data_IF_541223617645
#
_entry.id   IF_541223617645
#
_cell.length_a   1.000
_cell.length_b   1.000
_cell.length_c   1.000
_cell.angle_alpha   90.00
_cell.angle_beta   90.00
_cell.angle_gamma   90.00
#
_symmetry.space_group_name_H-M   'P 1'
#
loop_
_entity.id
_entity.type
_entity.pdbx_description
1 polymer ?
#
# COMPACT_ATOMS: atom_id res chain seq x y z
N UNK A 1 -41.73 33.36 -9.54
CA UNK A 1 -41.35 32.40 -10.36
C UNK A 1 -40.19 31.70 -9.33
N UNK A 2 -41.42 30.44 -8.80
CA UNK A 2 -40.70 29.43 -7.81
C UNK A 2 -39.93 28.35 -8.28
N UNK A 3 -38.85 28.14 -8.20
CA UNK A 3 -38.08 26.91 -8.59
C UNK A 3 -38.75 25.94 -7.57
N UNK A 4 -39.34 24.65 -8.20
CA UNK A 4 -40.08 23.57 -6.88
C UNK A 4 -38.69 22.81 -7.20
N UNK A 5 -38.21 22.40 -6.19
CA UNK A 5 -36.98 21.83 -5.65
C UNK A 5 -37.81 20.39 -5.79
N UNK A 6 -37.17 19.46 -6.80
CA UNK A 6 -37.74 17.95 -6.88
C UNK A 6 -36.65 17.15 -5.87
N UNK A 7 -37.14 17.14 -4.86
CA UNK A 7 -36.86 16.33 -3.82
C UNK A 7 -37.87 14.70 -4.06
N UNK A 8 -37.21 13.86 -5.18
CA UNK A 8 -37.52 12.81 -4.76
C UNK A 8 -37.17 12.27 -3.77
N UNK A 9 -38.65 12.56 -2.97
CA UNK A 9 -38.56 11.58 -1.65
C UNK A 9 -39.04 10.32 -1.84
N UNK A 10 -38.00 9.08 -2.08
CA UNK A 10 -37.83 7.51 -2.30
C UNK A 10 -38.51 7.56 -0.74
N UNK A 11 -39.77 7.04 -1.17
CA UNK A 11 -40.60 5.88 0.14
C UNK A 11 -39.60 5.21 0.93
N UNK A 12 -39.91 5.34 2.50
CA UNK A 12 -39.14 4.32 3.23
C UNK A 12 -39.19 2.98 2.71
N UNK A 13 -40.36 2.50 2.22
CA UNK A 13 -41.18 0.83 1.62
C UNK A 13 -40.32 1.08 0.09
N UNK A 14 -39.77 1.93 -0.68
CA UNK A 14 -38.94 1.39 -1.87
C UNK A 14 -37.78 1.07 -1.66
N UNK A 15 -37.41 1.45 -0.81
CA UNK A 15 -35.47 1.29 -0.12
C UNK A 15 -35.84 -0.35 0.64
N UNK A 16 -36.94 -0.67 0.94
CA UNK A 16 -37.11 -2.22 1.85
C UNK A 16 -37.12 -3.08 0.44
N UNK A 17 -37.62 -2.80 -0.57
CA UNK A 17 -37.75 -3.87 -1.91
C UNK A 17 -36.60 -4.06 -2.77
N UNK A 18 -35.52 -3.44 -2.73
CA UNK A 18 -34.91 -3.41 -3.35
C UNK A 18 -33.19 -3.61 -3.08
N UNK A 19 -33.35 -4.51 -1.91
CA UNK A 19 -32.41 -5.04 -1.39
C UNK A 19 -31.99 -6.30 -1.89
N UNK A 20 -31.81 -7.29 -3.04
CA UNK A 20 -31.20 -8.47 -2.92
C UNK A 20 -30.81 -9.23 -1.12
N UNK A 21 -31.82 -10.20 -1.09
CA UNK A 21 -31.22 -11.18 0.39
C UNK A 21 -30.32 -11.76 0.00
N UNK A 22 -29.11 -11.12 -0.51
CA UNK A 22 -27.91 -12.43 -0.91
C UNK A 22 -27.20 -12.05 0.64
N UNK A 23 -26.92 -13.30 0.98
CA UNK A 23 -26.31 -13.99 2.17
C UNK A 23 -25.00 -12.97 2.32
N UNK A 24 -23.98 -12.50 1.28
CA UNK A 24 -23.08 -11.79 1.25
C UNK A 24 -23.24 -10.74 1.49
N UNK A 25 -24.39 -9.81 1.37
CA UNK A 25 -24.63 -8.39 2.39
C UNK A 25 -24.54 -8.70 3.81
N UNK A 26 -25.26 -9.79 4.05
CA UNK A 26 -25.27 -10.04 5.79
C UNK A 26 -23.80 -9.89 6.32
N UNK A 27 -22.80 -10.35 5.61
CA UNK A 27 -21.62 -10.68 6.36
C UNK A 27 -20.48 -9.28 5.86
N UNK A 28 -20.80 -8.67 4.76
CA UNK A 28 -20.27 -7.37 4.64
C UNK A 28 -19.22 -7.64 3.90
N UNK A 29 -18.91 -9.17 2.76
CA UNK A 29 -18.50 -9.40 1.94
C UNK A 29 -18.40 -9.48 0.43
N UNK A 30 -17.41 -8.48 0.06
CA UNK A 30 -17.80 -8.26 -1.79
C UNK A 30 -17.15 -9.78 -2.30
N UNK A 31 -17.83 -10.88 -2.84
CA UNK A 31 -16.99 -12.12 -3.25
C UNK A 31 -16.21 -12.14 -4.69
N UNK A 32 -16.59 -10.92 -5.51
CA UNK A 32 -15.75 -10.56 -6.66
C UNK A 32 -14.53 -10.24 -5.95
N UNK A 33 -14.28 -9.24 -5.05
CA UNK A 33 -13.13 -8.97 -4.77
C UNK A 33 -12.04 -9.98 -3.82
N UNK A 34 -13.04 -10.61 -2.59
CA UNK A 34 -11.83 -11.78 -2.47
C UNK A 34 -11.94 -13.03 -3.01
N UNK A 35 -12.24 -13.01 -4.10
CA UNK A 35 -12.01 -13.90 -5.37
C UNK A 35 -10.60 -13.31 -5.80
N UNK A 36 -10.67 -12.61 -6.64
CA UNK A 36 -9.56 -11.64 -7.48
C UNK A 36 -8.42 -11.64 -6.47
N UNK A 37 -7.99 -11.20 -4.98
CA UNK A 37 -7.38 -11.46 -3.52
C UNK A 37 -6.87 -13.04 -3.85
N UNK A 38 -8.00 -13.89 -3.34
CA UNK A 38 -7.37 -15.23 -3.41
C UNK A 38 -6.31 -15.84 -4.55
N UNK A 39 -7.42 -15.27 -5.47
CA UNK A 39 -5.95 -15.67 -6.86
C UNK A 39 -4.51 -15.53 -6.99
N UNK A 40 -4.76 -13.44 -6.13
CA UNK A 40 -3.56 -13.32 -5.95
C UNK A 40 -2.26 -13.82 -5.24
N UNK A 41 -2.73 -14.38 -3.64
CA UNK A 41 -2.31 -14.99 -3.15
C UNK A 41 -1.81 -16.22 -3.45
N UNK A 42 -2.50 -17.07 -4.49
CA UNK A 42 -2.48 -18.02 -4.12
C UNK A 42 -1.27 -18.15 -5.41
N UNK A 43 -1.00 -17.60 -6.53
CA UNK A 43 -0.22 -17.63 -7.25
C UNK A 43 1.14 -16.65 -7.14
N UNK A 44 1.12 -15.89 -5.95
CA UNK A 44 2.04 -15.44 -5.42
C UNK A 44 3.04 -16.72 -4.39
N UNK A 45 1.86 -17.42 -3.77
CA UNK A 45 2.33 -18.37 -2.76
C UNK A 45 3.22 -19.89 -3.69
N UNK A 46 2.68 -19.90 -5.19
CA UNK A 46 3.01 -20.91 -6.07
C UNK A 46 5.03 -20.39 -6.07
N UNK A 47 4.96 -18.74 -6.39
CA UNK A 47 6.06 -18.68 -6.74
C UNK A 47 7.22 -17.92 -5.45
N UNK A 48 6.22 -17.97 -4.84
CA UNK A 48 7.27 -18.03 -3.35
C UNK A 48 7.47 -19.64 -2.76
N UNK A 49 7.34 -20.20 -2.95
CA UNK A 49 7.47 -21.63 -2.52
C UNK A 49 9.07 -22.09 -3.84
N UNK A 50 9.17 -21.76 -4.73
CA UNK A 50 10.22 -21.26 -5.75
C UNK A 50 11.06 -20.72 -5.10
N UNK A 51 11.23 -19.31 -4.65
CA UNK A 51 11.70 -18.36 -4.18
C UNK A 51 12.37 -18.88 -3.14
N UNK A 52 11.79 -19.63 -2.17
CA UNK A 52 12.35 -20.02 -0.79
C UNK A 52 12.90 -21.26 -1.13
N UNK A 53 12.86 -21.66 -1.57
CA UNK A 53 14.44 -23.02 -1.88
C UNK A 53 14.26 -24.43 -0.96
N UNK A 54 12.55 -24.45 -1.14
CA UNK A 54 12.24 -25.45 0.27
C UNK A 54 12.15 -25.60 1.33
N UNK A 55 12.20 -24.33 1.67
CA UNK A 55 12.38 -23.85 3.56
C UNK A 55 10.84 -24.38 3.65
N UNK A 56 10.48 -25.21 4.18
CA UNK A 56 9.12 -25.10 4.75
C UNK A 56 8.60 -24.61 5.69
N UNK A 57 9.62 -23.78 6.58
CA UNK A 57 8.95 -23.15 7.93
C UNK A 57 9.30 -21.59 7.05
N UNK A 58 9.53 -21.10 6.21
CA UNK A 58 9.84 -19.78 5.76
C UNK A 58 8.06 -19.72 5.12
N UNK A 59 7.87 -20.65 3.86
CA UNK A 59 6.36 -21.01 3.49
C UNK A 59 4.82 -21.38 4.01
N UNK A 60 5.86 -21.78 5.10
CA UNK A 60 4.71 -22.09 6.51
C UNK A 60 4.13 -20.96 7.27
N UNK A 61 5.00 -20.40 7.65
CA UNK A 61 5.03 -18.69 8.49
C UNK A 61 4.09 -17.96 7.48
N UNK A 62 4.67 -17.71 5.87
CA UNK A 62 3.79 -17.00 5.27
C UNK A 62 2.34 -17.31 5.18
N UNK A 63 1.72 -18.84 4.55
CA UNK A 63 0.23 -19.14 5.04
C UNK A 63 -0.06 -18.88 6.02
N UNK A 64 0.53 -18.85 7.48
CA UNK A 64 -0.02 -18.43 8.81
C UNK A 64 -0.11 -16.84 8.75
N UNK A 65 0.06 -16.06 8.00
CA UNK A 65 0.52 -14.85 8.07
C UNK A 65 -0.63 -14.31 6.92
N UNK A 66 -1.09 -14.88 5.87
CA UNK A 66 -2.35 -15.01 5.01
C UNK A 66 -3.55 -15.28 5.42
N UNK A 67 -3.42 -16.46 6.40
CA UNK A 67 -4.45 -17.26 6.99
C UNK A 67 -4.90 -15.80 8.12
N UNK A 68 -4.03 -15.02 8.69
CA UNK A 68 -4.21 -13.85 9.73
C UNK A 68 -4.87 -12.53 9.14
N UNK A 69 -4.37 -12.29 8.08
CA UNK A 69 -4.77 -11.62 6.88
C UNK A 69 -6.11 -11.48 6.72
N UNK A 70 -6.63 -12.60 6.21
CA UNK A 70 -7.76 -12.95 5.89
C UNK A 70 -8.87 -12.56 7.49
N UNK A 71 -8.52 -13.49 8.49
CA UNK A 71 -9.32 -12.44 9.28
C UNK A 71 -9.17 -11.40 9.84
N UNK A 72 -8.10 -10.63 9.35
CA UNK A 72 -8.29 -9.16 9.64
C UNK A 72 -9.04 -8.73 8.76
N UNK A 73 -9.17 -8.96 7.21
CA UNK A 73 -10.02 -8.48 6.10
C UNK A 73 -11.59 -9.09 6.87
N UNK A 74 -11.59 -9.64 7.55
CA UNK A 74 -13.18 -10.13 7.67
C UNK A 74 -13.49 -9.30 8.91
N UNK A 75 -12.91 -9.19 9.71
CA UNK A 75 -13.17 -8.03 11.28
C UNK A 75 -13.19 -6.90 10.31
N UNK A 76 -11.97 -6.62 9.87
CA UNK A 76 -12.61 -4.95 9.13
C UNK A 76 -13.81 -4.55 8.78
N UNK A 77 -13.90 -5.63 7.81
CA UNK A 77 -15.27 -5.68 6.90
C UNK A 77 -16.85 -5.59 7.80
N UNK A 78 -16.93 -6.04 9.24
CA UNK A 78 -17.55 -5.97 10.03
C UNK A 78 -18.00 -4.69 10.56
N UNK A 79 -16.65 -3.98 11.00
CA UNK A 79 -16.78 -2.77 11.20
C UNK A 79 -17.49 -1.15 10.65
N UNK A 80 -18.02 -0.88 11.08
CA UNK A 80 -19.50 0.14 10.50
C UNK A 80 -18.50 1.15 9.73
N UNK A 81 -18.79 2.16 8.75
CA UNK A 81 -17.95 3.34 8.89
C UNK A 81 -17.87 4.45 9.67
N UNK A 82 -18.61 4.71 10.20
CA UNK A 82 -18.87 5.30 11.11
C UNK A 82 -18.09 5.39 12.72
N UNK A 83 -17.62 4.01 12.78
CA UNK A 83 -16.52 3.76 13.89
C UNK A 83 -15.27 4.09 13.52
N UNK A 84 -14.73 3.59 12.08
CA UNK A 84 -13.71 4.48 11.59
C UNK A 84 -13.28 5.81 11.71
N UNK A 85 -14.59 6.50 11.24
CA UNK A 85 -14.72 8.34 11.23
C UNK A 85 -14.54 8.53 13.00
N UNK A 86 -15.20 8.12 13.59
CA UNK A 86 -15.02 8.48 15.48
C UNK A 86 -13.37 8.18 15.60
N UNK A 87 -12.61 7.17 15.27
CA UNK A 87 -11.67 6.38 16.18
C UNK A 87 -10.50 7.21 15.57
N UNK A 88 -10.13 7.49 14.01
CA UNK A 88 -9.23 8.27 13.13
C UNK A 88 -8.49 9.11 14.04
N UNK A 89 -9.26 10.37 14.42
CA UNK A 89 -7.70 11.21 15.22
C UNK A 89 -7.00 10.43 16.43
N UNK A 90 -8.10 9.22 17.35
CA UNK A 90 -6.81 8.61 18.17
C UNK A 90 -6.36 7.89 17.83
N UNK A 91 -6.29 6.91 16.39
CA UNK A 91 -5.32 5.93 15.61
C UNK A 91 -4.01 6.98 15.36
N UNK A 92 -4.37 8.14 14.79
CA UNK A 92 -3.33 8.99 14.06
C UNK A 92 -2.37 9.68 15.60
N UNK A 93 -3.17 9.62 16.24
CA UNK A 93 -2.24 10.63 17.63
C UNK A 93 -1.33 9.39 18.45
N UNK A 94 -2.23 8.05 18.61
CA UNK A 94 -1.91 6.83 19.01
C UNK A 94 -0.43 6.62 17.69
N UNK A 95 -0.98 6.24 16.95
CA UNK A 95 0.40 6.01 15.27
C UNK A 95 1.67 7.25 15.75
N UNK A 96 1.48 8.51 16.06
CA UNK A 96 2.58 9.28 15.77
C UNK A 96 3.28 8.68 17.57
N UNK A 97 2.70 8.90 18.41
CA UNK A 97 3.60 8.09 19.95
C UNK A 97 4.05 7.34 19.74
N UNK A 98 3.09 6.32 18.99
CA UNK A 98 4.41 4.87 18.80
C UNK A 98 5.21 4.96 17.92
N UNK A 99 5.17 6.33 17.02
CA UNK A 99 6.51 6.43 15.93
C UNK A 99 7.85 7.37 16.51
N UNK A 100 7.37 7.89 17.62
CA UNK A 100 7.97 8.58 18.98
C UNK A 100 8.93 7.44 19.50
N UNK A 101 7.81 6.64 19.74
CA UNK A 101 8.60 5.84 21.20
C UNK A 101 9.61 5.05 20.09
N UNK A 102 9.32 4.28 19.11
CA UNK A 102 10.11 3.91 18.16
C UNK A 102 11.51 4.53 17.89
N UNK A 103 11.62 5.83 18.05
CA UNK A 103 13.46 6.74 18.13
C UNK A 103 14.09 6.54 19.17
N UNK A 104 13.51 6.29 20.17
CA UNK A 104 13.36 6.16 21.79
C UNK A 104 13.87 4.31 22.29
N UNK A 105 13.11 3.82 22.06
CA UNK A 105 12.77 2.46 22.55
C UNK A 105 13.23 1.39 21.49
N UNK A 106 12.80 1.76 20.09
CA UNK A 106 12.92 0.67 18.94
C UNK A 106 14.17 -0.65 18.64
N UNK A 107 13.86 -1.51 18.24
CA UNK A 107 14.63 -2.55 18.23
C UNK A 107 15.88 -2.56 16.43
N UNK A 108 17.06 -2.37 16.37
CA UNK A 108 17.44 -2.49 15.35
C UNK A 108 17.63 -4.01 15.14
N UNK A 109 16.79 -3.51 13.63
CA UNK A 109 16.74 -4.93 12.42
C UNK A 109 17.42 -4.74 10.99
N UNK A 110 18.12 -5.43 10.73
CA UNK A 110 18.61 -4.84 9.08
C UNK A 110 19.29 -3.23 9.07
N UNK A 111 19.93 -3.21 10.45
CA UNK A 111 20.42 -1.67 10.00
C UNK A 111 19.37 0.04 10.11
N UNK A 112 18.19 -0.72 10.75
CA UNK A 112 17.23 0.23 10.91
C UNK A 112 16.19 0.31 12.06
N UNK A 113 16.33 1.42 12.92
CA UNK A 113 15.25 0.84 14.30
C UNK A 113 14.03 1.71 13.78
N UNK A 114 13.33 0.44 13.60
CA UNK A 114 11.39 0.38 13.19
C UNK A 114 10.86 -0.53 13.55
N UNK A 115 11.17 -1.33 14.97
CA UNK A 115 10.17 -2.26 15.24
C UNK A 115 10.38 -1.77 16.94
N UNK A 116 8.91 -2.30 17.61
CA UNK A 116 8.94 -2.34 18.29
C UNK A 116 8.71 -3.63 18.97
N UNK A 117 9.27 -3.77 20.36
CA UNK A 117 9.24 -5.32 20.41
C UNK A 117 8.76 -5.14 22.10
N UNK A 118 7.67 -5.76 22.08
CA UNK A 118 7.05 -5.99 23.32
C UNK A 118 7.44 -7.61 23.93
N UNK A 119 8.33 -7.39 24.59
CA UNK A 119 9.05 -8.88 25.41
C UNK A 119 8.25 -10.35 25.64
N UNK A 120 8.16 -11.27 25.04
CA UNK A 120 7.63 -12.48 25.04
C UNK A 120 6.44 -12.72 24.32
N UNK A 121 6.00 -10.93 23.39
CA UNK A 121 4.95 -11.46 22.76
C UNK A 121 4.82 -11.48 21.21
N UNK A 122 5.22 -10.02 20.65
CA UNK A 122 5.33 -9.97 19.10
C UNK A 122 6.17 -8.79 19.18
N UNK A 123 7.01 -8.99 17.51
CA UNK A 123 7.30 -7.51 17.31
C UNK A 123 6.46 -6.75 16.33
N UNK A 124 6.09 -5.38 16.06
CA UNK A 124 5.17 -4.60 15.57
C UNK A 124 5.97 -3.23 14.85
N UNK A 125 5.72 -3.01 13.63
CA UNK A 125 6.02 -1.48 12.88
C UNK A 125 5.06 -0.69 13.30
N UNK A 126 4.98 0.13 14.21
CA UNK A 126 4.41 1.68 13.94
C UNK A 126 3.62 2.08 12.57
N UNK A 127 4.75 2.35 11.62
CA UNK A 127 4.30 2.89 10.80
C UNK A 127 3.70 2.06 9.40
N UNK A 128 3.14 0.68 10.30
CA UNK A 128 2.03 0.02 9.18
C UNK A 128 1.06 0.62 10.00
N UNK A 129 0.76 0.94 10.89
CA UNK A 129 -0.52 1.39 11.41
C UNK A 129 -0.80 3.08 11.18
N UNK A 130 0.23 4.01 10.59
CA UNK A 130 -0.13 4.84 9.98
C UNK A 130 -0.20 4.89 8.30
N UNK A 131 -0.16 4.17 7.54
CA UNK A 131 -1.27 3.28 7.04
C UNK A 131 -2.35 3.60 6.40
N UNK A 132 -2.97 3.41 7.06
CA UNK A 132 -4.39 2.99 7.59
C UNK A 132 -4.51 4.44 8.34
N UNK A 133 -4.07 5.03 9.49
CA UNK A 133 -4.63 6.16 10.31
C UNK A 133 -4.24 7.26 9.69
N UNK A 134 -2.81 7.79 8.62
CA UNK A 134 -3.11 8.95 8.02
C UNK A 134 -4.08 9.10 6.85
N UNK A 135 -4.21 8.15 6.25
CA UNK A 135 -5.65 8.35 4.95
C UNK A 135 -7.01 8.56 5.95
N UNK A 136 -7.50 8.03 6.87
CA UNK A 136 -8.28 7.83 7.62
C UNK A 136 -8.93 9.44 8.33
N UNK A 137 -7.07 9.67 8.64
CA UNK A 137 -7.36 10.96 9.11
C UNK A 137 -7.67 12.62 8.33
N UNK A 138 -6.82 12.38 7.53
CA UNK A 138 -7.22 13.42 6.28
C UNK A 138 -8.80 13.21 5.75
N UNK A 139 -8.81 12.13 5.27
CA UNK A 139 -10.44 11.90 4.92
C UNK A 139 -11.33 12.29 6.20
N UNK A 140 -11.66 11.88 7.70
CA UNK A 140 -11.78 12.06 8.96
C UNK A 140 -12.05 14.37 8.52
N UNK A 141 -10.56 14.93 8.02
CA UNK A 141 -10.24 16.28 8.28
C UNK A 141 -11.40 16.89 7.12
N UNK A 142 -11.27 16.43 6.17
CA UNK A 142 -12.22 16.71 4.47
C UNK A 142 -13.94 16.55 4.78
N UNK A 143 -14.11 15.71 5.64
CA UNK A 143 -15.36 15.08 5.32
C UNK A 143 -16.77 16.53 5.70
N UNK A 144 -16.42 17.21 6.03
CA UNK A 144 -17.15 18.24 6.93
C UNK A 144 -16.87 19.40 6.28
N UNK A 145 -15.80 19.60 5.18
CA UNK A 145 -15.11 20.69 4.67
C UNK A 145 -16.12 20.92 3.01
N UNK A 146 -15.73 22.09 2.34
CA UNK A 146 -16.27 22.08 0.96
C UNK A 146 -15.33 21.51 0.18
N UNK A 147 -15.72 20.72 -1.07
CA UNK A 147 -14.64 20.01 -2.14
C UNK A 147 -14.79 20.64 -2.89
N UNK A 148 -13.87 21.27 -3.86
CA UNK A 148 -12.30 20.53 -3.32
C UNK A 148 -12.11 21.42 -2.31
N UNK A 149 -10.66 21.35 -1.52
CA UNK A 149 -10.60 21.64 -0.31
C UNK A 149 -9.62 23.29 -1.18
N UNK A 150 -10.19 24.25 -0.20
CA UNK A 150 -9.24 25.46 0.15
C UNK A 150 -7.75 25.32 0.64
N UNK A 151 -6.73 26.15 -0.19
CA UNK A 151 -5.19 26.45 0.48
C UNK A 151 -5.27 26.29 1.59
N UNK A 152 -6.49 26.41 2.63
CA UNK A 152 -6.03 26.43 4.33
C UNK A 152 -6.06 25.30 4.57
N UNK A 153 -6.88 24.21 4.01
CA UNK A 153 -7.63 23.04 3.98
C UNK A 153 -6.94 21.71 3.46
N UNK A 154 -5.86 22.25 2.50
CA UNK A 154 -4.61 21.60 1.84
C UNK A 154 -3.54 21.76 2.73
N UNK A 155 -3.30 23.09 3.07
CA UNK A 155 -2.13 23.20 3.78
C UNK A 155 -2.12 22.34 4.94
N UNK A 156 -3.43 22.32 6.16
CA UNK A 156 -3.47 21.23 7.25
C UNK A 156 -3.26 19.89 7.09
N UNK A 157 -4.25 19.48 5.58
CA UNK A 157 -3.87 17.86 5.01
C UNK A 157 -2.14 17.61 4.98
N UNK A 158 -1.58 18.55 4.53
CA UNK A 158 -0.46 18.33 4.11
C UNK A 158 0.51 18.23 5.50
N UNK A 159 0.09 19.02 6.29
CA UNK A 159 1.09 18.70 7.63
C UNK A 159 0.37 17.39 8.87
N UNK A 160 -0.83 17.25 8.35
CA UNK A 160 -1.11 16.04 9.08
C UNK A 160 -0.21 14.58 8.09
N UNK A 161 0.24 14.74 7.38
CA UNK A 161 0.50 13.54 6.03
C UNK A 161 2.17 14.04 6.41
N UNK A 162 3.10 15.28 6.35
CA UNK A 162 4.08 15.38 6.67
C UNK A 162 5.05 15.03 8.00
N UNK A 163 4.04 15.44 8.64
CA UNK A 163 4.63 14.47 10.04
C UNK A 163 4.49 13.21 10.12
N UNK A 164 3.87 12.25 10.18
CA UNK A 164 4.30 10.82 10.58
C UNK A 164 5.41 10.34 9.18
N UNK A 165 5.68 10.77 8.31
CA UNK A 165 6.12 11.25 6.98
C UNK A 165 7.64 10.86 7.57
N UNK A 166 8.09 12.86 8.08
CA UNK A 166 9.26 12.82 8.25
C UNK A 166 9.77 11.96 9.69
N UNK A 167 8.64 11.49 10.46
CA UNK A 167 9.35 10.47 11.88
C UNK A 167 9.83 9.47 11.31
N UNK A 168 9.21 8.99 10.32
CA UNK A 168 9.39 7.60 9.62
C UNK A 168 10.68 7.89 8.70
N UNK A 169 10.74 8.89 8.07
CA UNK A 169 12.22 9.01 7.54
C UNK A 169 13.25 8.94 8.42
N UNK A 170 13.24 9.76 9.77
CA UNK A 170 14.65 9.50 11.26
C UNK A 170 14.91 7.97 11.38
N UNK A 171 14.07 7.39 10.11
CA UNK A 171 13.81 5.67 11.31
C UNK A 171 14.73 5.11 10.18
N UNK A 172 15.43 5.38 9.25
CA UNK A 172 15.80 5.51 7.84
C UNK A 172 14.85 4.28 7.16
N UNK A 173 13.93 4.72 7.35
CA UNK A 173 12.62 4.22 6.13
C UNK A 173 12.25 5.20 5.01
N UNK A 174 12.64 5.26 4.15
CA UNK A 174 12.11 6.28 3.18
C UNK A 174 11.11 5.66 1.94
N UNK A 175 11.32 4.10 1.81
CA UNK A 175 10.10 3.77 1.26
C UNK A 175 8.80 3.38 2.07
N UNK A 176 8.54 3.17 3.76
CA UNK A 176 7.15 3.26 4.13
C UNK A 176 7.10 5.23 4.45
N UNK A 177 8.16 6.05 4.34
CA UNK A 177 7.84 7.24 4.70
C UNK A 177 7.11 7.84 3.24
N UNK A 178 7.71 7.32 1.98
CA UNK A 178 6.95 7.82 0.77
C UNK A 178 5.25 7.70 0.71
N UNK A 179 5.35 5.72 0.99
CA UNK A 179 3.99 5.04 1.23
C UNK A 179 3.05 6.24 2.04
N UNK A 180 3.32 6.36 3.57
CA UNK A 180 2.65 7.05 4.33
C UNK A 180 2.29 8.19 3.70
N UNK A 181 2.88 9.04 3.07
CA UNK A 181 2.89 10.38 3.00
C UNK A 181 1.86 9.98 1.64
N UNK A 182 1.91 9.60 0.90
CA UNK A 182 1.13 8.97 -0.72
C UNK A 182 0.13 8.47 -0.37
N UNK A 183 -0.43 7.75 0.80
CA UNK A 183 -1.78 7.33 1.33
C UNK A 183 -2.51 8.48 1.49
N UNK A 184 -2.20 9.42 2.27
CA UNK A 184 -2.72 10.59 2.79
C UNK A 184 -2.70 11.48 1.35
N UNK A 185 -1.96 11.39 0.55
CA UNK A 185 -2.03 12.38 -0.44
C UNK A 185 -3.18 12.02 -1.70
N UNK A 186 -3.51 10.77 -1.64
CA UNK A 186 -4.42 10.24 -2.36
C UNK A 186 -5.99 10.71 -1.76
N UNK A 187 -5.95 10.95 -0.57
CA UNK A 187 -6.99 11.79 -0.30
C UNK A 187 -7.61 12.82 -0.89
N UNK A 188 -6.18 13.77 -0.85
CA UNK A 188 -6.06 14.80 -1.10
C UNK A 188 -6.87 14.79 -3.00
N UNK A 189 -6.16 14.12 -3.31
CA UNK A 189 -6.24 13.92 -5.15
C UNK A 189 -8.00 13.45 -5.35
N UNK A 190 -8.61 12.71 -4.62
CA UNK A 190 -9.77 12.45 -4.54
C UNK A 190 -10.11 13.13 -4.09
N UNK A 191 -9.94 14.41 -3.28
CA UNK A 191 -10.98 15.26 -2.75
C UNK A 191 -11.02 16.65 -3.96
N UNK A 192 -10.64 16.36 -4.71
CA UNK A 192 -10.98 17.75 -5.98
C UNK A 192 -9.10 18.68 -6.18
N UNK A 193 -8.34 17.93 -5.55
CA UNK A 193 -6.88 18.63 -5.57
C UNK A 193 -6.94 19.53 -6.81
N UNK A 194 -6.96 20.59 -7.38
CA UNK A 194 -6.54 21.35 -8.44
C UNK A 194 -5.21 20.83 -9.20
N UNK A 195 -5.06 20.74 -10.40
CA UNK A 195 -3.41 19.82 -10.88
C UNK A 195 -2.95 21.38 -10.97
N UNK A 196 -2.86 22.48 -10.56
CA UNK A 196 -2.20 23.89 -10.52
C UNK A 196 -1.39 23.69 -9.26
N UNK A 197 -1.62 23.46 -7.99
CA UNK A 197 -1.19 22.75 -7.01
C UNK A 197 -0.02 21.95 -6.86
N UNK A 198 -0.59 20.60 -7.68
CA UNK A 198 0.40 19.49 -8.42
C UNK A 198 1.48 19.90 -8.99
N UNK A 199 1.34 20.84 -9.92
CA UNK A 199 2.37 21.45 -11.13
C UNK A 199 3.37 22.31 -9.81
N UNK A 200 2.75 23.42 -9.26
CA UNK A 200 3.85 24.18 -7.65
C UNK A 200 4.15 24.02 -6.87
N UNK A 201 3.58 22.63 -6.14
CA UNK A 201 4.38 21.43 -5.48
C UNK A 201 5.53 20.71 -6.24
N UNK A 202 5.80 20.40 -7.91
CA UNK A 202 6.30 19.63 -8.45
C UNK A 202 7.14 21.00 -9.17
N UNK A 203 6.72 21.94 -8.89
CA UNK A 203 8.17 22.75 -9.57
C UNK A 203 8.94 23.55 -7.99
N UNK A 204 8.40 23.41 -6.95
CA UNK A 204 8.93 23.47 -5.73
C UNK A 204 10.05 22.81 -4.99
N UNK A 205 9.75 21.45 -5.75
CA UNK A 205 10.56 20.24 -5.32
C UNK A 205 11.72 20.32 -6.08
N UNK A 206 11.14 20.50 -7.19
CA UNK A 206 12.30 20.47 -8.49
C UNK A 206 13.29 21.84 -8.38
N UNK A 207 12.76 22.85 -7.53
CA UNK A 207 13.64 24.16 -7.96
C UNK A 207 14.63 23.97 -6.21
N UNK A 208 13.74 22.87 -5.19
CA UNK A 208 14.36 22.57 -3.93
C UNK A 208 15.50 21.47 -4.16
N UNK A 209 15.21 20.56 -5.30
CA UNK A 209 16.24 19.29 -5.19
C UNK A 209 17.65 19.42 -4.81
N UNK A 210 18.39 20.56 -5.64
CA UNK A 210 19.87 21.23 -5.29
C UNK A 210 20.09 20.89 -3.91
N UNK A 211 19.03 22.15 -3.21
CA UNK A 211 19.01 22.13 -1.46
C UNK A 211 19.18 20.85 -0.51
N UNK A 212 17.94 19.98 -1.10
CA UNK A 212 17.63 18.61 -0.78
C UNK A 212 19.27 17.95 -0.26
N UNK A 213 19.87 18.06 -1.73
CA UNK A 213 20.45 17.04 -2.42
C UNK A 213 21.76 17.37 -0.81
N UNK A 214 22.00 18.61 -1.13
CA UNK A 214 23.28 19.51 -0.88
C UNK A 214 23.50 18.85 0.95
N UNK A 215 22.00 19.25 1.53
CA UNK A 215 21.88 20.22 3.30
C UNK A 215 20.83 18.44 4.09
N UNK A 216 20.12 17.59 3.43
CA UNK A 216 18.95 17.21 3.79
C UNK A 216 19.27 15.24 3.55
N UNK A 217 19.70 15.10 2.13
CA UNK A 217 19.81 13.68 2.36
C UNK A 217 21.46 13.04 2.81
N UNK A 218 20.83 12.48 3.50
CA UNK A 218 21.79 11.46 3.92
C UNK A 218 22.89 10.84 2.72
N UNK A 219 24.25 10.31 3.27
CA UNK A 219 25.43 9.51 2.38
C UNK A 219 24.66 8.55 1.80
N UNK A 220 23.62 7.49 2.76
CA UNK A 220 23.24 6.23 2.03
C UNK A 220 21.99 6.48 1.17
N UNK A 221 21.55 7.70 1.26
CA UNK A 221 20.11 7.99 0.56
C UNK A 221 20.61 8.70 -1.01
N UNK A 222 21.73 9.75 -1.25
CA UNK A 222 22.48 9.97 -2.21
C UNK A 222 23.18 8.90 -2.53
N UNK A 223 23.54 7.74 -2.31
CA UNK A 223 24.38 6.33 -3.16
C UNK A 223 23.25 5.61 -3.99
N UNK A 224 22.17 5.43 -2.97
CA UNK A 224 21.09 4.98 -3.55
C UNK A 224 20.57 5.87 -4.81
N UNK A 225 20.42 7.14 -5.07
CA UNK A 225 19.93 7.83 -6.19
C UNK A 225 21.29 7.98 -7.33
N UNK A 226 22.40 7.97 -6.73
CA UNK A 226 23.60 7.33 -7.94
C UNK A 226 23.80 6.23 -8.55
N UNK A 227 23.86 5.17 -7.33
CA UNK A 227 23.47 3.87 -8.50
C UNK A 227 22.25 3.27 -8.76
N UNK A 228 21.10 4.26 -8.77
CA UNK A 228 19.94 4.09 -9.80
C UNK A 228 20.51 4.07 -11.21
N UNK A 229 21.65 5.51 -11.32
CA UNK A 229 22.10 6.30 -12.67
C UNK A 229 23.27 5.05 -13.45
N UNK A 230 23.94 4.72 -12.48
CA UNK A 230 25.03 3.80 -12.47
C UNK A 230 25.14 2.73 -11.46
N UNK A 231 24.53 1.69 -11.84
CA UNK A 231 24.80 0.42 -10.98
C UNK A 231 26.09 -0.13 -11.06
N UNK A 232 26.97 -0.13 -11.79
CA UNK A 232 28.14 -0.64 -11.69
C UNK A 232 28.92 0.01 -11.14
N UNK A 233 28.23 1.11 -10.05
CA UNK A 233 29.37 2.05 -9.57
C UNK A 233 29.45 1.11 -7.50
N UNK A 234 28.34 0.72 -7.43
CA UNK A 234 28.00 0.06 -6.45
C UNK A 234 27.99 -1.93 -6.34
N UNK A 235 29.12 -2.77 -7.00
CA UNK A 235 28.65 -3.99 -7.29
C UNK A 235 28.51 -4.59 -6.40
N UNK A 236 28.61 -4.67 -5.33
CA UNK A 236 28.50 -5.08 -4.33
C UNK A 236 26.99 -4.76 -3.11
N UNK A 237 26.84 -3.93 -3.58
CA UNK A 237 25.52 -3.37 -2.75
C UNK A 237 24.23 -3.24 -3.59
N UNK A 238 23.17 -2.05 -3.61
CA UNK A 238 22.50 -1.53 -4.29
C UNK A 238 21.94 -1.96 -5.85
N UNK A 239 23.01 -1.49 -6.09
CA UNK A 239 23.61 -1.81 -7.48
C UNK A 239 23.44 -3.54 -8.11
N UNK A 240 24.14 -4.38 -7.29
CA UNK A 240 24.19 -5.54 -7.47
C UNK A 240 22.30 -5.87 -7.71
N UNK A 241 21.72 -6.00 -6.68
CA UNK A 241 20.43 -5.77 -6.75
C UNK A 241 19.50 -5.26 -7.94
N UNK A 242 19.42 -4.13 -8.42
CA UNK A 242 19.27 -3.97 -10.02
C UNK A 242 19.99 -4.69 -11.11
N UNK A 243 21.09 -4.82 -10.80
CA UNK A 243 21.82 -5.89 -12.00
C UNK A 243 20.95 -7.09 -12.07
N UNK A 244 20.93 -7.76 -10.91
CA UNK A 244 20.77 -8.75 -10.91
C UNK A 244 19.07 -9.18 -11.37
N UNK A 245 18.06 -8.16 -10.72
CA UNK A 245 16.98 -8.14 -11.15
C UNK A 245 16.45 -7.88 -12.79
N UNK A 246 17.03 -6.87 -13.25
CA UNK A 246 16.62 -6.95 -14.75
C UNK A 246 17.18 -8.05 -15.17
N UNK A 247 18.23 -8.54 -15.27
CA UNK A 247 19.20 -9.60 -15.84
C UNK A 247 17.94 -10.68 -16.01
N UNK A 248 17.51 -11.54 -14.40
CA UNK A 248 16.47 -12.19 -14.38
C UNK A 248 15.23 -12.03 -15.33
N UNK A 249 14.56 -10.79 -15.42
CA UNK A 249 13.67 -10.14 -16.46
C UNK A 249 13.67 -10.81 -17.69
N UNK A 250 15.11 -10.12 -18.19
CA UNK A 250 15.40 -10.25 -19.32
C UNK A 250 15.84 -11.69 -19.81
N UNK A 251 16.35 -12.39 -18.88
CA UNK A 251 16.46 -13.90 -18.89
C UNK A 251 15.30 -14.63 -19.27
N UNK A 252 13.99 -14.51 -18.65
CA UNK A 252 12.85 -15.30 -18.76
C UNK A 252 12.20 -15.07 -19.96
N UNK A 253 12.39 -13.75 -20.87
CA UNK A 253 11.63 -14.16 -22.27
C UNK A 253 10.25 -13.87 -21.95
N UNK A 254 9.54 -14.65 -23.02
CA UNK A 254 7.86 -14.35 -23.35
C UNK A 254 6.87 -15.25 -22.27
N UNK A 255 7.79 -16.48 -21.85
CA UNK A 255 7.22 -17.69 -21.38
C UNK A 255 7.58 -18.50 -19.70
N UNK A 256 8.75 -17.48 -19.99
CA UNK A 256 9.77 -17.94 -18.88
C UNK A 256 10.85 -19.09 -18.80
N UNK A 257 11.25 -19.23 -17.59
CA UNK A 257 12.59 -20.45 -17.89
C UNK A 257 11.69 -21.92 -16.93
N UNK A 258 10.54 -21.63 -16.63
CA UNK A 258 9.86 -22.92 -15.62
C UNK A 258 9.96 -22.42 -14.24
N UNK A 259 8.73 -22.94 -13.35
CA UNK A 259 8.72 -22.76 -12.15
C UNK A 259 10.22 -23.65 -11.54
N UNK A 260 10.84 -23.50 -10.61
CA UNK A 260 12.05 -23.95 -9.83
C UNK A 260 13.68 -24.15 -10.56
N UNK A 261 13.12 -22.93 -12.05
CA UNK A 261 14.40 -23.03 -13.55
C UNK A 261 15.32 -21.56 -13.29
N UNK A 262 14.74 -20.70 -12.39
CA UNK A 262 15.04 -19.48 -11.98
C UNK A 262 16.65 -19.91 -11.72
N UNK A 263 18.00 -19.22 -12.71
CA UNK A 263 19.48 -19.12 -12.14
C UNK A 263 19.58 -18.59 -11.62
N UNK A 264 18.91 -16.66 -11.16
CA UNK A 264 19.07 -15.58 -10.48
C UNK A 264 18.65 -15.89 -8.97
N UNK A 265 17.92 -16.64 -8.72
CA UNK A 265 17.04 -16.82 -7.60
C UNK A 265 17.31 -18.38 -6.93
N UNK A 266 17.65 -19.33 -7.26
CA UNK A 266 18.15 -20.52 -7.30
C UNK A 266 19.94 -20.33 -6.96
N UNK A 267 20.77 -19.41 -7.08
CA UNK A 267 22.17 -19.86 -6.99
C UNK A 267 22.58 -18.31 -6.25
N UNK A 268 21.15 -17.79 -5.10
CA UNK A 268 21.47 -16.72 -4.16
C UNK A 268 21.98 -15.38 -4.92
N UNK A 269 22.13 -15.17 -5.95
CA UNK A 269 22.72 -14.21 -6.33
C UNK A 269 21.52 -12.61 -6.60
N UNK A 270 20.83 -12.99 -5.67
CA UNK A 270 19.53 -12.14 -5.27
C UNK A 270 18.77 -12.34 -4.43
N UNK A 271 19.44 -11.63 -2.94
CA UNK A 271 19.52 -11.26 -1.42
C UNK A 271 18.16 -11.27 -1.26
N UNK A 272 17.79 -10.82 -1.54
CA UNK A 272 16.01 -10.26 -1.14
C UNK A 272 15.05 -10.75 -2.22
N UNK A 273 15.20 -12.11 -3.01
CA UNK A 273 14.62 -12.74 -3.72
C UNK A 273 13.08 -12.98 -3.42
N UNK A 274 12.93 -13.01 -2.19
CA UNK A 274 11.33 -13.51 -1.58
C UNK A 274 10.79 -12.23 -1.15
N UNK A 275 11.41 -11.42 -0.76
CA UNK A 275 10.81 -10.19 -0.48
C UNK A 275 10.75 -8.74 -1.53
N UNK A 276 11.36 -8.26 -1.81
CA UNK A 276 11.60 -6.63 -2.14
C UNK A 276 11.29 -7.40 -4.16
N UNK A 277 11.87 -8.37 -4.44
CA UNK A 277 12.25 -8.82 -6.05
C UNK A 277 11.67 -9.62 -6.72
N UNK A 278 10.74 -10.11 -5.59
CA UNK A 278 10.20 -11.25 -6.01
C UNK A 278 9.59 -11.45 -7.55
N UNK A 279 9.08 -9.87 -7.88
CA UNK A 279 8.90 -9.85 -9.07
C UNK A 279 9.80 -10.10 -10.09
N UNK A 280 10.47 -9.96 -9.65
CA UNK A 280 12.39 -10.87 -10.92
C UNK A 280 11.91 -12.21 -10.79
N UNK A 281 11.78 -12.90 -9.87
CA UNK A 281 12.06 -14.47 -9.41
C UNK A 281 10.77 -14.78 -10.70
N UNK A 282 9.87 -14.08 -10.70
CA UNK A 282 8.07 -14.07 -11.62
C UNK A 282 8.35 -13.92 -12.87
N UNK A 283 9.43 -12.69 -12.79
CA UNK A 283 9.50 -12.58 -14.32
C UNK A 283 10.92 -13.76 -15.50
N UNK A 284 11.57 -14.04 -14.42
CA UNK A 284 12.68 -15.32 -14.71
C UNK A 284 12.12 -16.51 -14.78
N UNK A 285 10.87 -16.82 -13.65
CA UNK A 285 10.20 -18.29 -14.33
C UNK A 285 9.61 -18.45 -14.97
N UNK A 286 8.35 -17.28 -15.39
CA UNK A 286 6.64 -16.98 -15.78
C UNK A 286 7.08 -16.16 -17.06
N UNK A 287 7.85 -15.53 -17.01
CA UNK A 287 8.04 -14.47 -18.34
C UNK A 287 7.44 -13.57 -18.36
N UNK A 288 7.10 -13.00 -19.52
CA UNK A 288 6.20 -11.68 -19.53
C UNK A 288 4.92 -12.18 -19.18
N UNK A 289 4.33 -13.82 -20.04
CA UNK A 289 2.87 -13.93 -19.51
C UNK A 289 2.99 -13.61 -17.95
N UNK A 290 3.22 -14.09 -17.00
CA UNK A 290 3.26 -14.35 -16.10
C UNK A 290 3.01 -12.86 -15.02
N UNK A 291 4.00 -12.16 -15.60
CA UNK A 291 4.01 -11.01 -14.77
C UNK A 291 2.75 -9.96 -15.88
N UNK A 292 2.57 -10.12 -16.70
CA UNK A 292 1.11 -9.52 -17.02
C UNK A 292 0.31 -10.01 -16.58
N UNK A 293 -0.16 -11.20 -16.66
CA UNK A 293 -1.31 -11.56 -15.91
C UNK A 293 -1.49 -11.09 -14.14
N UNK A 294 -0.80 -11.24 -13.72
CA UNK A 294 -0.25 -10.26 -12.03
C UNK A 294 -0.92 -9.56 -11.93
N UNK A 295 -0.21 -8.57 -13.26
CA UNK A 295 -0.67 -7.25 -13.40
C UNK A 295 -2.44 -6.60 -13.85
N UNK A 296 -2.94 -7.84 -14.75
CA UNK A 296 -4.12 -7.71 -15.13
C UNK A 296 -5.01 -7.92 -13.51
N UNK A 297 -4.80 -9.41 -12.78
CA UNK A 297 -5.37 -9.44 -11.67
C UNK A 297 -5.10 -7.94 -11.12
N UNK A 298 -3.91 -7.39 -10.44
CA UNK A 298 -4.01 -6.16 -9.91
C UNK A 298 -4.62 -4.89 -10.19
N UNK A 299 -4.78 -5.11 -11.42
CA UNK A 299 -5.97 -4.00 -12.05
C UNK A 299 -7.35 -4.06 -12.23
N UNK A 300 -7.53 -5.42 -11.90
CA UNK A 300 -9.35 -5.46 -11.60
C UNK A 300 -9.66 -5.41 -10.48
N UNK A 301 -8.32 -6.00 -9.17
CA UNK A 301 -8.74 -5.48 -7.92
C UNK A 301 -8.76 -4.12 -7.64
N UNK A 302 -8.23 -3.05 -8.49
CA UNK A 302 -8.14 -1.94 -8.34
C UNK A 302 -9.08 -0.91 -9.04
N UNK A 303 -9.98 -2.09 -10.10
CA UNK A 303 -11.12 -1.36 -10.78
C UNK A 303 -12.55 -1.54 -9.91
N UNK A 304 -12.23 -2.92 -9.44
CA UNK A 304 -13.32 -3.02 -8.59
C UNK A 304 -13.10 -2.40 -7.32
N UNK A 305 -12.43 -2.32 -6.57
CA UNK A 305 -12.34 -1.20 -5.29
C UNK A 305 -12.53 -0.27 -5.45
N UNK A 306 -12.25 0.57 -6.92
CA UNK A 306 -13.10 2.05 -7.33
C UNK A 306 -14.23 2.20 -7.26
N UNK A 307 -14.92 1.22 -7.95
CA UNK A 307 -16.24 0.73 -8.09
C UNK A 307 -16.73 0.86 -6.82
N UNK A 308 -16.39 -0.27 -5.97
CA UNK A 308 -17.07 -0.13 -4.14
C UNK A 308 -16.89 0.87 -3.87
N UNK A 309 -15.40 2.03 -3.63
CA UNK A 309 -15.37 3.06 -3.24
C UNK A 309 -16.30 4.49 -4.01
N UNK A 310 -17.08 3.96 -5.01
CA UNK A 310 -17.59 5.25 -5.75
C UNK A 310 -19.11 4.77 -5.49
N UNK A 311 -19.34 3.93 -4.78
CA UNK A 311 -20.63 3.73 -4.46
C UNK A 311 -21.24 3.87 -2.81
N UNK A 312 -19.85 4.57 -2.49
CA UNK A 312 -20.19 5.47 -1.19
C UNK A 312 -20.94 5.83 -0.78
N UNK A 313 -21.61 5.94 0.23
CA UNK A 313 -23.14 6.29 0.71
C UNK A 313 -22.35 7.87 1.23
N UNK A 314 -21.25 7.98 1.88
CA UNK A 314 -20.21 9.54 3.11
C UNK A 314 -19.24 9.54 1.90
N UNK A 315 -18.83 11.11 1.97
CA UNK A 315 -18.00 11.56 1.58
C UNK A 315 -16.61 11.05 2.63
N UNK A 316 -16.85 10.62 3.88
CA UNK A 316 -15.73 10.13 4.41
C UNK A 316 -15.13 8.97 3.58
N UNK A 317 -16.34 8.11 3.80
CA UNK A 317 -16.03 6.50 2.66
C UNK A 317 -15.89 6.81 1.63
N UNK A 318 -16.16 7.68 1.21
CA UNK A 318 -15.60 7.55 -0.44
C UNK A 318 -14.31 7.99 -0.74
N UNK A 319 -13.64 8.95 0.32
CA UNK A 319 -12.41 9.17 0.20
C UNK A 319 -10.90 8.21 0.83
N UNK A 320 -12.15 7.60 1.79
CA UNK A 320 -10.84 6.56 2.39
C UNK A 320 -10.80 5.42 1.78
N UNK A 321 -12.16 4.77 1.17
CA UNK A 321 -11.57 3.74 0.23
C UNK A 321 -11.14 4.15 -1.04
N UNK A 322 -11.32 4.60 -1.26
CA UNK A 322 -10.49 5.35 -2.60
C UNK A 322 -9.32 5.47 -2.55
N UNK A 323 -8.82 6.40 -1.30
CA UNK A 323 -7.48 6.39 -1.07
C UNK A 323 -6.75 5.13 -0.94
N UNK A 324 -7.07 4.43 -0.24
CA UNK A 324 -6.62 2.52 0.23
C UNK A 324 -6.61 2.00 -1.47
N UNK A 325 -7.43 1.83 -1.84
CA UNK A 325 -6.91 1.19 -3.22
C UNK A 325 -6.09 1.94 -4.49
N UNK A 326 -5.75 3.49 -4.19
CA UNK A 326 -4.57 4.29 -4.68
C UNK A 326 -3.43 3.71 -3.98
N UNK A 327 -3.30 3.41 -2.57
CA UNK A 327 -2.29 3.23 -1.55
C UNK A 327 -1.69 1.68 -2.32
N UNK A 328 -2.74 0.77 -2.20
CA UNK A 328 -2.35 -0.46 -3.52
C UNK A 328 -2.08 -0.13 -4.46
N UNK A 329 -2.38 0.55 -5.57
CA UNK A 329 -1.72 0.75 -6.44
C UNK A 329 -0.29 1.27 -6.83
N UNK A 330 0.27 2.18 -5.26
CA UNK A 330 1.23 2.96 -5.52
C UNK A 330 2.31 1.90 -4.76
N UNK A 331 1.61 1.00 -3.77
CA UNK A 331 2.31 -0.61 -3.75
C UNK A 331 3.39 -1.14 -4.42
N UNK A 332 2.22 -1.54 -6.14
CA UNK A 332 2.48 -1.96 -6.93
C UNK A 332 3.42 -1.28 -7.98
N UNK A 333 3.00 -0.15 -8.03
CA UNK A 333 3.96 0.56 -9.00
C UNK A 333 5.21 1.20 -8.72
N UNK A 334 5.45 1.39 -7.46
CA UNK A 334 6.73 1.66 -6.74
C UNK A 334 7.67 -0.10 -6.36
N UNK A 335 7.02 -0.98 -6.41
CA UNK A 335 7.93 -2.31 -6.46
C UNK A 335 8.53 -2.70 -7.84
N UNK A 336 7.29 -2.62 -8.67
CA UNK A 336 7.86 -3.08 -10.73
C UNK A 336 8.73 -2.07 -10.90
N UNK A 337 8.53 -0.83 -10.16
CA UNK A 337 9.53 0.29 -11.02
C UNK A 337 10.65 0.32 -10.26
N UNK A 338 10.54 -0.27 -9.13
CA UNK A 338 12.28 -0.47 -8.30
C UNK A 338 12.97 -1.60 -8.90
N UNK A 339 12.34 -2.85 -9.14
CA UNK A 339 12.91 -4.04 -9.66
C UNK A 339 13.36 -3.76 -11.29
N UNK A 340 12.34 -3.27 -12.09
CA UNK A 340 12.67 -2.90 -13.51
C UNK A 340 13.92 -1.79 -13.51
N UNK A 341 14.55 -1.16 -12.31
CA UNK A 341 15.56 -0.23 -12.46
C UNK A 341 15.15 1.41 -12.96
N UNK A 342 13.78 1.53 -12.79
CA UNK A 342 13.23 2.68 -12.75
C UNK A 342 13.52 3.68 -12.20
N UNK A 343 13.22 3.03 -10.48
CA UNK A 343 13.18 3.65 -9.32
C UNK A 343 14.59 3.13 -8.26
N UNK A 344 14.86 4.24 -6.97
CA UNK A 344 15.64 3.58 -6.35
C UNK A 344 15.45 2.71 -5.66
N UNK A 345 16.36 1.51 -5.17
CA UNK A 345 15.68 0.44 -4.32
C UNK A 345 15.17 1.24 -3.00
N UNK A 346 13.99 0.97 -2.48
CA UNK A 346 13.31 1.48 -1.24
C UNK A 346 13.41 0.40 -0.21
N UNK A 347 12.67 -0.61 -0.61
CA UNK A 347 12.56 -2.25 0.31
C UNK A 347 10.83 -1.98 0.21
N UNK A 348 10.19 -1.90 -0.81
CA UNK A 348 8.64 -1.77 -1.03
C UNK A 348 8.06 -3.35 -1.21
N UNK A 349 7.37 -4.03 -0.92
CA UNK A 349 7.37 -5.64 -0.94
C UNK A 349 6.05 -5.12 -2.03
N UNK A 350 6.07 -6.25 -3.41
CA UNK A 350 5.07 -6.43 -3.75
C UNK A 350 3.83 -7.10 -3.28
N UNK A 351 2.69 -6.21 -3.08
CA UNK A 351 1.33 -6.62 -2.51
C UNK A 351 0.72 -8.22 -3.07
N UNK A 352 0.65 -8.96 -1.68
CA UNK A 352 0.29 -10.31 -1.60
C UNK A 352 0.82 -11.25 -2.11
N UNK A 353 1.81 -10.77 -2.58
CA UNK A 353 2.72 -11.84 -3.04
C UNK A 353 4.38 -12.09 -2.71
N UNK A 354 4.93 -10.90 -2.19
CA UNK A 354 6.18 -10.56 -1.27
C UNK A 354 5.81 -11.43 -0.13
N UNK A 355 6.72 -12.14 0.32
CA UNK A 355 7.11 -12.79 2.00
C UNK A 355 6.98 -11.56 2.73
N UNK A 356 6.24 -11.66 3.63
CA UNK A 356 5.81 -10.37 4.58
C UNK A 356 4.20 -10.35 5.15
N UNK A 357 4.95 -10.59 6.55
CA UNK A 357 3.37 -10.47 7.48
C UNK A 357 2.29 -8.93 7.72
N UNK A 358 3.51 -8.12 7.87
CA UNK A 358 2.63 -6.98 8.25
C UNK A 358 2.09 -5.78 7.72
N UNK A 359 2.77 -5.98 6.13
CA UNK A 359 2.38 -5.63 5.07
C UNK A 359 1.10 -6.08 4.79
N UNK A 360 0.94 -7.03 4.50
CA UNK A 360 0.11 -7.98 4.18
C UNK A 360 -1.40 -7.70 4.66
N UNK A 361 -1.04 -7.86 5.92
CA UNK A 361 -2.36 -7.82 7.23
C UNK A 361 -2.89 -6.33 7.10
N UNK A 362 -1.74 -5.50 7.23
CA UNK A 362 -1.85 -3.88 7.11
C UNK A 362 -3.02 -3.53 5.46
N UNK A 363 -2.89 -4.35 4.39
CA UNK A 363 -3.34 -3.79 3.34
C UNK A 363 -4.92 -4.95 3.17
N UNK A 364 -4.46 -5.40 3.97
CA UNK A 364 -6.05 -6.40 3.78
C UNK A 364 -7.21 -6.11 4.95
N UNK A 365 -6.36 -5.44 5.67
CA UNK A 365 -7.26 -4.84 6.68
C UNK A 365 -7.83 -3.65 5.96
N UNK A 366 -7.04 -3.01 4.98
CA UNK A 366 -8.16 -1.55 3.97
C UNK A 366 -8.38 -1.85 3.34
N UNK A 367 -8.47 -2.97 2.58
CA UNK A 367 -9.42 -3.63 1.68
C UNK A 367 -10.99 -4.20 2.59
N UNK A 368 -10.86 -4.65 4.16
CA UNK A 368 -11.96 -5.10 4.84
C UNK A 368 -12.74 -3.52 4.81
N UNK A 369 -11.75 -2.86 5.29
CA UNK A 369 -12.49 -1.40 5.01
C UNK A 369 -13.14 -0.44 4.15
N UNK A 370 -12.92 -0.79 2.44
CA UNK A 370 -13.39 -0.48 1.61
C UNK A 370 -14.88 -1.38 1.59
N UNK A 371 -14.51 -3.28 1.50
CA UNK A 371 -16.20 -4.17 1.75
C UNK A 371 -17.01 -3.25 3.03
N UNK A 372 -16.78 -2.82 3.80
CA UNK A 372 -17.32 -1.87 4.93
C UNK A 372 -18.26 -0.84 4.59
N UNK A 373 -17.31 0.10 4.39
CA UNK A 373 -17.60 1.40 3.14
C UNK A 373 -19.11 1.09 2.97
N UNK A 374 -18.82 -0.10 1.09
CA UNK A 374 -20.18 -0.10 0.63
C UNK A 374 -21.34 -0.70 1.38
N UNK A 375 -20.76 -1.98 2.08
CA UNK A 375 -22.07 -2.69 2.70
C UNK A 375 -23.05 -1.85 3.43
N UNK A 376 -23.06 -1.27 4.87
CA UNK A 376 -23.04 -0.42 5.23
C UNK A 376 -23.58 0.51 5.12
N UNK A 377 -23.79 0.98 3.96
CA UNK A 377 -24.60 2.81 3.11
C UNK A 377 -26.04 2.54 3.63
N UNK A 378 -27.00 1.19 3.99
CA UNK A 378 -27.75 1.24 3.78
C UNK A 378 -28.79 1.82 5.32
N UNK A 379 -28.05 2.43 6.24
CA UNK A 379 -28.05 3.21 7.29
C UNK A 379 -27.54 4.31 7.02
#
# INVERSE_FOLDING_TARGET
MIQADFQRTLSPYDRAVSQPSRWYFRLHIDPILVLLLTVVIVYGLVILRSAVDGNEALYTAQLQRFAMAYVVLIVAAQIPPHFYLRIAPLAYVVGLFLLILVLFFGVFVKGSQRWLEVPGLFRFQPSELMKLAVPMMVAWYLQRRSLPPSFKYTSACLVIMTLPALLIGRQPDLGTSILVFGAGFSVLLLAGLSWRWVLWAGLAIGAAAPLVWQFVLEGYQRQRILTLFDPQSDPLGAGWNIIQSTTAIGSGGLFGKGLFQGSQSYLDFLPEARTDFIAAVMGEELGFVGVAFLLLMYLLIIARGLWLASEAGSTFGRLLAGAFVLTFFVYIFVNVAMVSGILPVVGVPLPLVSYGGTSAITLMAGVGVIMSVRTHNAW
#
